data_IF_163695695433
#
_entry.id   IF_163695695433
#
_cell.length_a   1.000
_cell.length_b   1.000
_cell.length_c   1.000
_cell.angle_alpha   90.00
_cell.angle_beta   90.00
_cell.angle_gamma   90.00
#
_symmetry.space_group_name_H-M   'P 1'
#
loop_
_entity.id
_entity.type
_entity.pdbx_description
1 polymer ?
#
# COMPACT_ATOMS: atom_id res chain seq x y z
N UNK A 1 -1.14 -17.21 -25.79
CA UNK A 1 0.46 -17.12 -25.92
C UNK A 1 1.08 -15.96 -26.73
N UNK A 2 0.91 -14.81 -25.32
CA UNK A 2 1.72 -13.47 -25.95
C UNK A 2 1.41 -12.98 -24.50
N UNK A 3 2.74 -12.94 -23.72
CA UNK A 3 3.09 -12.47 -22.69
C UNK A 3 3.59 -11.49 -22.94
N UNK A 4 2.75 -10.44 -22.31
CA UNK A 4 3.24 -9.03 -22.40
C UNK A 4 2.64 -8.16 -21.63
N UNK A 5 2.84 -8.60 -20.24
CA UNK A 5 2.35 -7.80 -18.98
C UNK A 5 4.27 -7.75 -19.07
N UNK A 6 4.13 -5.74 -19.93
CA UNK A 6 4.97 -5.09 -19.63
C UNK A 6 5.45 -4.84 -18.10
N UNK A 7 6.44 -4.83 -17.67
CA UNK A 7 6.83 -5.06 -16.42
C UNK A 7 6.30 -3.20 -15.87
N UNK A 8 6.42 -2.09 -17.08
CA UNK A 8 6.06 -0.46 -16.84
C UNK A 8 4.66 -0.41 -16.47
N UNK A 9 3.97 -1.51 -16.61
CA UNK A 9 1.86 -1.56 -16.61
C UNK A 9 1.41 -1.54 -15.25
N UNK A 10 3.01 -2.81 -14.61
CA UNK A 10 2.62 -2.54 -13.06
C UNK A 10 2.89 -2.03 -12.21
N UNK A 11 3.91 -0.86 -12.58
CA UNK A 11 4.81 -0.20 -12.00
C UNK A 11 3.29 1.41 -11.78
N UNK A 12 2.86 1.53 -12.44
CA UNK A 12 2.04 2.98 -12.11
C UNK A 12 1.40 3.32 -11.81
N UNK A 13 0.63 2.86 -11.21
CA UNK A 13 -0.80 2.97 -10.21
C UNK A 13 -0.30 3.09 -8.46
N UNK A 14 0.77 2.61 -8.22
CA UNK A 14 1.45 2.95 -6.93
C UNK A 14 1.80 4.48 -6.13
N UNK A 15 2.16 4.99 -6.90
CA UNK A 15 2.49 6.66 -6.61
C UNK A 15 0.96 7.42 -6.85
N UNK A 16 -0.19 6.91 -7.65
CA UNK A 16 -1.17 7.37 -7.58
C UNK A 16 -2.17 7.23 -6.24
N UNK A 17 -1.94 6.12 -5.89
CA UNK A 17 -2.66 5.09 -4.80
C UNK A 17 -1.46 6.30 -3.39
N UNK A 18 -0.85 5.95 -3.28
CA UNK A 18 0.04 6.72 -2.29
C UNK A 18 -0.13 7.93 -1.99
N UNK A 19 -0.38 8.51 -3.41
CA UNK A 19 -1.10 10.25 -2.84
C UNK A 19 -2.19 10.04 -2.82
N UNK A 20 -3.12 9.30 -2.61
CA UNK A 20 -4.56 9.39 -2.50
C UNK A 20 -4.53 8.63 -0.87
N UNK A 21 -3.81 7.84 -0.90
CA UNK A 21 -4.04 7.77 0.58
C UNK A 21 -2.92 8.54 1.51
N UNK A 22 -1.86 9.74 1.15
CA UNK A 22 -1.67 10.30 1.69
C UNK A 22 -2.10 11.45 2.12
N UNK A 23 -3.08 11.84 1.02
CA UNK A 23 -4.48 13.01 1.01
C UNK A 23 -5.12 12.54 2.10
N UNK A 24 -5.73 11.08 2.48
CA UNK A 24 -7.14 10.89 3.63
C UNK A 24 -5.89 11.27 4.97
N UNK A 25 -4.85 10.25 5.11
CA UNK A 25 -3.84 10.24 6.21
C UNK A 25 -3.65 11.74 6.54
N UNK A 26 -3.45 12.72 6.14
CA UNK A 26 -2.96 13.99 6.21
C UNK A 26 -4.76 15.27 6.37
N UNK A 27 -5.89 14.86 6.33
CA UNK A 27 -6.87 15.06 6.58
C UNK A 27 -6.95 14.68 7.96
N UNK A 28 -7.33 13.38 8.34
CA UNK A 28 -7.25 12.54 9.90
C UNK A 28 -6.48 13.30 10.85
N UNK A 29 -4.77 13.57 10.46
CA UNK A 29 -4.14 13.79 11.20
C UNK A 29 -4.19 15.20 11.36
N UNK A 30 -5.05 16.11 10.55
CA UNK A 30 -4.94 17.76 11.17
C UNK A 30 -6.48 17.39 11.76
N UNK A 31 -7.17 17.29 11.76
CA UNK A 31 -8.75 16.88 12.57
C UNK A 31 -7.58 16.41 14.38
N UNK A 32 -7.12 15.71 14.16
CA UNK A 32 -6.82 14.96 15.52
C UNK A 32 -4.95 14.75 15.48
N UNK A 33 -4.18 15.66 15.78
CA UNK A 33 -3.12 15.92 15.63
C UNK A 33 -2.15 15.46 16.90
N UNK A 34 -2.85 15.45 18.23
CA UNK A 34 -2.81 15.43 19.47
C UNK A 34 -3.21 13.81 20.01
N UNK A 35 -3.84 13.69 19.01
CA UNK A 35 -4.58 11.91 19.83
C UNK A 35 -3.95 10.58 19.62
N UNK A 36 -3.05 10.21 20.48
CA UNK A 36 -2.26 8.86 19.81
C UNK A 36 -3.11 7.51 19.96
N UNK A 37 -4.49 7.40 20.50
CA UNK A 37 -5.55 6.41 20.60
C UNK A 37 -5.73 6.72 18.73
N UNK A 38 -6.19 7.84 18.50
CA UNK A 38 -6.58 7.54 16.68
C UNK A 38 -5.46 7.17 15.67
N UNK A 39 -3.97 7.80 16.17
CA UNK A 39 -3.35 6.99 15.57
C UNK A 39 -3.01 5.48 14.97
N UNK A 40 -3.47 4.96 16.45
CA UNK A 40 -3.47 3.27 16.72
C UNK A 40 -4.94 2.72 16.08
N UNK A 41 -6.07 3.87 15.87
CA UNK A 41 -6.84 3.05 15.53
C UNK A 41 -6.97 2.47 13.98
N UNK A 42 -7.18 1.46 13.73
CA UNK A 42 -7.60 1.18 12.27
C UNK A 42 -8.47 1.85 11.93
N UNK A 43 -8.35 1.81 10.43
CA UNK A 43 -9.01 2.56 9.08
C UNK A 43 -9.38 1.92 7.91
N UNK A 44 -9.79 2.55 7.03
CA UNK A 44 -9.54 2.11 5.83
C UNK A 44 -8.69 2.47 4.89
N UNK A 45 -7.84 1.58 4.52
CA UNK A 45 -7.05 2.65 3.46
C UNK A 45 -7.29 1.95 1.96
N UNK A 46 -6.91 2.53 0.77
CA UNK A 46 -7.34 1.82 -0.40
C UNK A 46 -5.87 0.82 -0.55
N UNK A 47 -5.91 -0.17 -1.24
CA UNK A 47 -5.35 -1.45 -1.59
C UNK A 47 -4.22 -0.70 -2.63
N UNK A 48 -3.11 -0.76 -2.38
CA UNK A 48 -1.67 -0.25 -2.99
C UNK A 48 -1.11 -1.69 -3.91
N UNK A 49 -1.93 -2.07 -4.47
CA UNK A 49 -1.70 -3.44 -5.45
C UNK A 49 -1.59 -2.91 -6.47
N UNK A 50 -0.38 -3.64 -7.82
CA UNK A 50 -0.27 -3.09 -9.41
C UNK A 50 -1.69 -3.18 -9.64
N UNK A 51 -2.72 -3.58 -9.72
CA UNK A 51 -3.73 -3.31 -10.45
C UNK A 51 -4.31 -2.12 -10.65
N UNK A 52 -4.93 -2.25 -12.10
CA UNK A 52 -5.14 -0.48 -12.31
C UNK A 52 -6.95 -0.07 -11.79
N UNK A 53 -7.60 -0.66 -11.45
CA UNK A 53 -8.66 -0.81 -11.07
C UNK A 53 -9.15 -1.36 -9.79
N UNK A 54 -8.36 -1.36 -8.93
CA UNK A 54 -8.24 -1.53 -7.43
C UNK A 54 -8.51 -1.10 -6.52
N UNK A 55 -10.37 -0.86 -6.00
CA UNK A 55 -11.34 0.11 -5.08
C UNK A 55 -10.75 -0.85 -3.69
N UNK A 56 -10.21 -2.25 -3.55
CA UNK A 56 -10.47 -3.05 -2.39
C UNK A 56 -9.62 -2.12 -1.04
N UNK A 57 -10.43 -2.82 0.19
CA UNK A 57 -10.13 -1.78 1.57
C UNK A 57 -8.78 -2.52 2.34
N UNK A 58 -7.82 -2.54 3.29
CA UNK A 58 -7.02 -2.61 3.46
C UNK A 58 -7.11 -2.03 5.31
N UNK A 59 -7.44 -2.53 6.41
CA UNK A 59 -8.04 -2.02 7.49
C UNK A 59 -6.20 -1.94 8.30
N UNK A 60 -6.07 -0.69 8.61
CA UNK A 60 -4.79 -0.36 9.15
C UNK A 60 -4.65 0.54 9.63
N UNK A 61 -3.57 1.13 11.03
CA UNK A 61 -3.57 2.23 11.42
C UNK A 61 -2.62 2.91 10.98
N UNK A 62 -2.76 4.63 11.27
CA UNK A 62 -1.98 5.62 10.60
C UNK A 62 -0.70 5.37 10.89
N UNK A 63 -0.10 4.83 11.83
CA UNK A 63 0.97 4.50 13.00
C UNK A 63 1.70 2.92 11.92
N UNK A 64 0.74 2.01 11.55
CA UNK A 64 1.01 1.01 10.71
C UNK A 64 1.38 1.70 9.47
N UNK A 65 0.76 2.18 8.60
CA UNK A 65 0.99 2.62 7.70
C UNK A 65 1.76 3.66 7.08
N UNK A 66 2.33 4.77 8.02
CA UNK A 66 4.01 5.04 8.31
C UNK A 66 5.01 4.26 8.40
N UNK A 67 4.31 3.27 9.17
CA UNK A 67 5.58 2.46 9.77
C UNK A 67 6.02 2.03 8.08
N UNK A 68 5.05 1.28 7.25
CA UNK A 68 5.58 0.43 5.74
C UNK A 68 6.03 1.16 5.27
N UNK A 69 5.79 2.68 4.85
CA UNK A 69 6.02 3.57 3.64
C UNK A 69 7.32 4.54 4.51
N UNK A 70 7.82 3.99 5.84
CA UNK A 70 9.17 4.70 5.73
C UNK A 70 10.68 3.96 4.62
N UNK A 71 9.67 2.61 4.08
CA UNK A 71 10.63 2.15 2.56
C UNK A 71 10.04 2.74 1.65
N UNK A 72 10.37 3.28 0.94
CA UNK A 72 9.92 3.44 -0.32
C UNK A 72 8.85 2.42 -1.29
N UNK A 73 9.70 1.49 -1.55
CA UNK A 73 9.45 0.28 -1.45
C UNK A 73 8.46 -0.98 -1.37
N UNK A 74 8.11 -0.17 -0.03
CA UNK A 74 6.94 -1.11 0.44
C UNK A 74 5.37 -0.93 0.27
N UNK A 75 4.56 -1.31 0.58
CA UNK A 75 3.50 -1.24 0.03
C UNK A 75 2.19 -2.05 0.71
N UNK A 76 1.03 -1.42 1.07
CA UNK A 76 -0.23 -2.39 1.87
C UNK A 76 -1.06 -2.80 0.88
N UNK A 77 -1.59 -3.85 0.55
CA UNK A 77 -2.15 -4.46 -0.27
C UNK A 77 -3.44 -5.27 0.42
N UNK A 78 -4.65 -5.55 -0.16
CA UNK A 78 -5.79 -6.63 0.11
C UNK A 78 -5.04 -7.81 -0.03
N UNK A 79 -5.47 -8.89 1.22
CA UNK A 79 -4.73 -10.16 0.70
C UNK A 79 -4.96 -10.84 -0.52
N UNK A 80 -3.94 -11.77 -0.90
CA UNK A 80 -3.77 -12.46 -2.35
C UNK A 80 -3.27 -11.51 -3.40
N UNK A 81 -3.30 -10.24 -3.07
CA UNK A 81 -3.20 -9.04 -4.16
C UNK A 81 -1.77 -9.21 -4.54
N UNK A 82 -0.79 -10.14 -4.24
CA UNK A 82 0.78 -10.08 -4.03
C UNK A 82 1.10 -10.32 -5.68
N UNK A 83 1.59 -9.57 -6.30
CA UNK A 83 2.15 -10.01 -7.97
C UNK A 83 3.99 -10.74 -7.90
N UNK A 84 3.92 -11.93 -7.30
CA UNK A 84 5.57 -12.76 -7.11
C UNK A 84 6.31 -12.37 -7.65
N UNK A 85 6.22 -11.73 -9.53
CA UNK A 85 7.10 -11.28 -10.37
C UNK A 85 7.49 -10.20 -10.25
N UNK A 86 7.00 -9.40 -9.58
CA UNK A 86 7.22 -8.11 -9.37
C UNK A 86 7.92 -7.74 -7.85
N UNK A 87 7.25 -8.50 -7.37
CA UNK A 87 7.38 -7.70 -5.88
C UNK A 87 7.27 -9.34 -5.11
N UNK A 88 7.82 -9.02 -3.83
CA UNK A 88 7.53 -10.09 -2.24
C UNK A 88 6.63 -9.78 -1.15
N UNK A 89 6.11 -10.82 -0.58
CA UNK A 89 5.35 -10.61 0.72
C UNK A 89 6.35 -10.57 1.72
N UNK A 90 6.42 -9.92 2.74
CA UNK A 90 7.08 -9.28 3.44
C UNK A 90 6.53 -9.08 4.46
N UNK A 91 5.88 -9.15 5.14
CA UNK A 91 4.65 -9.42 6.01
C UNK A 91 2.43 -9.93 5.50
N UNK A 92 2.29 -11.21 6.18
CA UNK A 92 1.40 -10.87 6.51
C UNK A 92 0.23 -10.79 7.74
N UNK A 93 -0.44 -9.61 7.61
CA UNK A 93 -1.45 -9.71 8.72
C UNK A 93 -2.40 -10.04 8.49
N UNK A 94 -3.41 -9.80 9.87
CA UNK A 94 -4.30 -10.28 9.47
C UNK A 94 -5.69 -9.75 8.29
N UNK A 95 -5.52 -8.15 8.24
CA UNK A 95 -6.37 -7.82 7.78
C UNK A 95 -6.23 -6.85 5.82
N UNK A 96 -4.76 -7.52 5.73
CA UNK A 96 -3.39 -7.27 4.74
C UNK A 96 -2.28 -7.34 4.26
N UNK A 97 -2.15 -7.90 3.46
CA UNK A 97 -0.29 -8.02 3.44
C UNK A 97 0.70 -6.73 2.96
N UNK A 98 1.80 -7.01 3.39
CA UNK A 98 3.05 -6.07 2.68
C UNK A 98 3.60 -6.41 2.42
N UNK A 99 3.91 -6.23 0.80
CA UNK A 99 4.61 -6.04 -0.04
C UNK A 99 6.00 -5.03 -0.12
N UNK A 100 7.06 -6.05 -0.61
CA UNK A 100 8.49 -5.00 -1.38
C UNK A 100 8.81 -5.25 -2.76
N UNK A 101 8.91 -4.37 -3.60
CA UNK A 101 9.73 -4.21 -4.69
C UNK A 101 10.59 -5.02 -4.49
N UNK A 102 11.02 -5.75 -5.64
CA UNK A 102 12.28 -6.57 -6.20
C UNK A 102 12.92 -5.11 -6.60
N UNK A 103 13.88 -4.95 -6.07
CA UNK A 103 15.29 -3.97 -6.04
C UNK A 103 15.07 -4.05 -8.23
N UNK A 104 14.72 -2.90 -8.94
CA UNK A 104 15.11 -2.61 -10.16
C UNK A 104 16.05 -1.94 -9.79
N UNK A 105 17.32 -2.92 -10.32
CA UNK A 105 18.61 -3.02 -10.51
C UNK A 105 18.92 -1.82 -11.89
N UNK A 106 18.85 -0.27 -11.98
CA UNK A 106 19.80 -0.33 -12.88
C UNK A 106 20.76 1.20 -12.20
#
# INVERSE_FOLDING_TARGET
MSDNLSKDRLVRNEQILRDKNTSAKNAIKKYFRNNSKVKATPIDFVCECSALDCDERVKLSINAYEKIHQRKDRFAIAKGHETPIVEKLVADKQNFGVVEKHELNA
#
